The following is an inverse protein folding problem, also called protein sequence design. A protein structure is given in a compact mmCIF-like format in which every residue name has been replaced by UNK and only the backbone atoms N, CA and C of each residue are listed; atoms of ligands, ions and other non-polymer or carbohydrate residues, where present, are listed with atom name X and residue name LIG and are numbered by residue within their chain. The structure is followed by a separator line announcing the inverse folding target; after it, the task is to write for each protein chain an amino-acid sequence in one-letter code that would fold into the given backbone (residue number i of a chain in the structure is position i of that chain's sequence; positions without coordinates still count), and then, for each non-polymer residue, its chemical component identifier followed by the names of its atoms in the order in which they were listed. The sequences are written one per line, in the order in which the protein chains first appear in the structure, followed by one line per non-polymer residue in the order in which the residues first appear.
data_IF_224438562348
#
_entry.id   IF_224438562348
#
_cell.length_a   1.000
_cell.length_b   1.000
_cell.length_c   1.000
_cell.angle_alpha   90.00
_cell.angle_beta   90.00
_cell.angle_gamma   90.00
#
_symmetry.space_group_name_H-M   'P 1'
#
loop_
_entity.id
_entity.type
_entity.pdbx_description
1 polymer ?
#
# COMPACT_ATOMS: atom_id res chain seq x y z
N UNK A 1 15.01 -9.82 -14.81
CA UNK A 1 13.82 -8.79 -15.74
C UNK A 1 14.97 -7.63 -16.00
N UNK A 2 14.90 -7.37 -17.12
CA UNK A 2 15.25 -6.08 -17.45
C UNK A 2 14.37 -4.58 -16.47
N UNK A 3 15.37 -4.15 -15.77
CA UNK A 3 15.09 -2.59 -14.85
C UNK A 3 14.33 -2.11 -14.80
N UNK A 4 13.18 -2.08 -16.11
CA UNK A 4 12.85 -1.20 -16.63
C UNK A 4 10.84 -1.12 -17.38
N UNK A 5 10.81 -2.40 -17.17
CA UNK A 5 9.36 -2.90 -17.12
C UNK A 5 8.34 -2.11 -15.93
N UNK A 6 7.84 -1.38 -16.28
CA UNK A 6 6.36 -0.77 -15.47
C UNK A 6 5.64 -2.27 -15.26
N UNK A 7 5.20 -2.34 -14.15
CA UNK A 7 4.43 -3.04 -13.89
C UNK A 7 2.95 -2.59 -14.25
N UNK A 8 1.53 -2.70 -14.99
CA UNK A 8 0.52 -2.44 -14.98
C UNK A 8 -0.51 -3.07 -14.91
N UNK A 9 -1.94 -2.96 -14.94
CA UNK A 9 -3.07 -3.26 -14.67
C UNK A 9 -2.90 -4.95 -15.68
N UNK A 10 -2.30 -4.74 -16.97
CA UNK A 10 -2.32 -6.04 -18.02
C UNK A 10 -1.35 -7.12 -17.74
N UNK A 11 -0.33 -6.52 -16.55
CA UNK A 11 0.83 -7.36 -15.80
C UNK A 11 -0.04 -8.59 -15.15
N UNK A 12 -1.43 -8.30 -14.35
CA UNK A 12 -2.40 -8.78 -13.51
C UNK A 12 -3.30 -9.44 -13.86
N UNK A 13 -3.54 -9.74 -15.35
CA UNK A 13 -4.25 -10.15 -16.74
C UNK A 13 -5.65 -10.74 -15.62
N UNK A 14 -6.76 -10.76 -15.31
CA UNK A 14 -7.73 -11.09 -14.59
C UNK A 14 -7.48 -11.86 -13.03
N UNK A 15 -6.36 -11.53 -12.80
CA UNK A 15 -6.29 -11.60 -11.00
C UNK A 15 -6.90 -10.24 -10.34
N UNK A 16 -6.68 -9.52 -11.10
CA UNK A 16 -6.80 -8.02 -10.06
C UNK A 16 -8.24 -7.43 -10.10
N UNK A 17 -9.00 -7.40 -9.23
CA UNK A 17 -10.75 -6.70 -9.10
C UNK A 17 -10.45 -5.61 -8.60
N UNK A 18 -11.31 -4.58 -8.94
CA UNK A 18 -11.56 -3.28 -8.65
C UNK A 18 -12.30 -3.50 -7.31
N UNK A 19 -12.16 -1.93 -6.65
CA UNK A 19 -12.78 -2.15 -5.54
C UNK A 19 -14.21 -2.25 -5.36
N UNK A 20 -14.73 -2.75 -4.55
CA UNK A 20 -16.62 -3.31 -4.48
C UNK A 20 -17.38 -1.58 -4.26
N UNK A 21 -16.60 -1.48 -3.12
CA UNK A 21 -17.10 -0.63 -2.54
C UNK A 21 -16.26 0.57 -2.22
N UNK A 22 -16.03 1.50 -2.75
CA UNK A 22 -15.02 2.69 -2.46
C UNK A 22 -15.49 3.69 -2.04
N UNK A 23 -15.00 4.13 -1.10
CA UNK A 23 -15.14 5.56 -0.05
C UNK A 23 -13.87 6.38 0.24
N UNK A 24 -13.94 7.66 -0.02
CA UNK A 24 -13.06 8.58 0.21
C UNK A 24 -12.46 8.27 1.16
N UNK A 25 -10.96 8.49 1.48
CA UNK A 25 -10.58 8.61 2.87
C UNK A 25 -10.41 9.67 3.10
N UNK A 26 -10.84 9.59 4.55
CA UNK A 26 -10.56 10.85 5.03
C UNK A 26 -9.48 11.86 5.49
N UNK A 27 -8.56 10.97 5.59
CA UNK A 27 -7.30 11.45 6.19
C UNK A 27 -6.01 11.22 4.83
N UNK A 28 -5.45 11.31 4.71
CA UNK A 28 -4.06 11.11 3.63
C UNK A 28 -3.11 11.14 4.21
N UNK A 29 -1.35 9.85 3.46
CA UNK A 29 -0.17 10.81 4.02
C UNK A 29 0.14 11.97 3.23
N UNK A 30 0.69 12.40 4.73
CA UNK A 30 1.43 13.73 4.48
C UNK A 30 3.00 14.14 3.99
N UNK A 31 3.33 12.52 3.84
CA UNK A 31 4.77 12.19 3.10
C UNK A 31 4.73 13.15 1.50
N UNK A 32 5.59 13.23 1.55
CA UNK A 32 5.76 14.40 -0.07
C UNK A 32 7.33 13.19 -0.57
N UNK A 33 7.21 13.01 -1.11
CA UNK A 33 7.69 11.47 -2.37
C UNK A 33 9.26 12.48 -2.93
N UNK A 34 9.92 11.97 -3.45
CA UNK A 34 10.84 13.16 -3.79
C UNK A 34 10.78 12.44 -5.37
N UNK A 35 10.88 13.12 -6.57
CA UNK A 35 10.82 12.67 -8.30
C UNK A 35 11.71 11.27 -8.59
N UNK A 36 13.00 10.92 -7.63
CA UNK A 36 13.10 9.64 -7.57
C UNK A 36 12.28 8.43 -7.04
N UNK A 37 11.97 8.70 -5.87
CA UNK A 37 10.58 7.64 -5.48
C UNK A 37 9.52 7.64 -6.27
N UNK A 38 9.17 8.78 -6.50
CA UNK A 38 7.80 8.75 -7.77
C UNK A 38 7.98 7.86 -9.18
N UNK A 39 9.48 8.06 -9.68
CA UNK A 39 9.39 6.90 -10.91
C UNK A 39 10.10 5.75 -10.44
N UNK A 40 10.34 5.02 -9.44
CA UNK A 40 9.99 3.68 -8.30
C UNK A 40 8.65 3.13 -8.56
N UNK A 41 7.88 4.32 -7.93
CA UNK A 41 6.06 3.87 -7.73
C UNK A 41 5.31 3.71 -8.80
N UNK A 42 6.06 4.66 -9.94
CA UNK A 42 5.35 4.15 -11.35
C UNK A 42 6.08 2.89 -12.00
N UNK A 43 7.03 2.47 -11.44
CA UNK A 43 6.91 1.08 -12.26
C UNK A 43 6.69 0.17 -11.23
N UNK A 44 5.73 0.35 -9.83
CA UNK A 44 4.92 -0.61 -9.37
C UNK A 44 6.16 -1.25 -8.69
N UNK A 45 5.08 -2.91 -8.46
CA UNK A 45 5.49 -4.07 -7.41
C UNK A 45 4.70 -4.76 -7.94
N UNK A 46 5.29 -6.06 -8.35
CA UNK A 46 4.59 -7.48 -8.46
C UNK A 46 4.62 -8.35 -7.82
N UNK A 47 4.16 -9.31 -6.60
CA UNK A 47 4.06 -10.21 -5.55
C UNK A 47 5.13 -11.44 -6.87
N UNK A 48 5.70 -12.03 -6.18
CA UNK A 48 6.26 -13.32 -6.68
C UNK A 48 5.88 -14.33 -5.62
N UNK A 49 5.40 -14.54 -4.66
CA UNK A 49 5.20 -15.83 -3.90
C UNK A 49 4.57 -15.48 -2.84
N UNK A 50 4.09 -16.32 -1.89
CA UNK A 50 2.91 -16.86 -0.70
C UNK A 50 2.86 -15.50 0.39
N UNK A 51 4.53 -15.12 0.78
CA UNK A 51 4.82 -14.33 1.18
C UNK A 51 4.62 -12.55 1.03
N UNK A 52 4.41 -12.25 -0.43
CA UNK A 52 4.06 -11.16 -0.70
C UNK A 52 2.74 -11.03 -0.68
N UNK A 53 2.30 -9.86 0.20
CA UNK A 53 0.98 -9.44 0.31
C UNK A 53 0.49 -8.64 -1.18
N UNK A 54 1.16 -7.75 -1.44
CA UNK A 54 0.59 -6.95 -2.15
C UNK A 54 1.19 -6.87 -3.44
N UNK A 55 0.05 -6.68 -4.64
CA UNK A 55 0.49 -5.78 -6.19
C UNK A 55 0.71 -4.48 -6.37
N UNK A 56 0.78 -3.88 -6.99
CA UNK A 56 1.09 -2.85 -6.95
C UNK A 56 1.24 -1.93 -8.18
N UNK A 57 0.54 -1.55 -9.14
CA UNK A 57 0.71 -0.79 -10.24
C UNK A 57 0.50 0.83 -10.58
N UNK A 58 0.54 1.27 -11.59
CA UNK A 58 0.53 3.06 -11.87
C UNK A 58 -0.12 3.17 -12.87
N UNK A 59 -1.44 3.71 -12.88
CA UNK A 59 -2.27 4.46 -14.24
C UNK A 59 -2.42 5.81 -14.15
N UNK A 60 -1.44 6.54 -15.24
CA UNK A 60 -1.35 8.04 -15.09
C UNK A 60 -0.48 8.36 -13.60
N UNK A 61 -2.14 9.08 -13.28
CA UNK A 61 -1.00 9.40 -11.73
C UNK A 61 -2.18 8.74 -10.63
N UNK A 62 -2.30 8.07 -10.48
CA UNK A 62 -3.27 7.04 -9.59
C UNK A 62 -2.45 5.34 -9.64
N UNK A 63 -2.00 5.39 -8.28
CA UNK A 63 -1.14 4.57 -7.59
C UNK A 63 -2.56 3.35 -7.34
N UNK A 64 -2.59 1.78 -7.85
CA UNK A 64 -3.61 0.79 -7.23
C UNK A 64 -3.21 0.04 -6.49
N UNK A 65 -3.23 -0.55 -5.34
CA UNK A 65 -3.10 -1.22 -3.93
C UNK A 65 -3.78 -2.39 -4.47
N UNK A 66 -3.49 -3.69 -4.41
CA UNK A 66 -3.97 -5.30 -4.38
C UNK A 66 -3.15 -5.93 -3.50
N UNK A 67 -4.52 -6.79 -3.11
CA UNK A 67 -4.21 -7.92 -2.38
C UNK A 67 -3.19 -9.21 -3.29
N UNK A 68 -2.50 -9.60 -2.95
CA UNK A 68 -2.02 -10.40 -4.56
C UNK A 68 -2.48 -11.71 -3.99
N UNK A 69 -3.17 -12.10 -3.19
CA UNK A 69 -3.72 -13.87 -3.33
C UNK A 69 -4.98 -13.83 -3.45
N UNK A 70 -6.11 -13.02 -3.18
CA UNK A 70 -7.14 -12.70 -3.62
C UNK A 70 -7.67 -11.86 -4.97
N UNK A 71 -6.42 -10.66 -5.38
CA UNK A 71 -6.51 -9.85 -6.26
C UNK A 71 -7.60 -8.60 -6.18
N UNK A 72 -8.18 -8.26 -4.80
CA UNK A 72 -8.60 -7.67 -4.36
C UNK A 72 -7.91 -6.00 -4.16
N UNK A 73 -8.58 -4.99 -4.83
CA UNK A 73 -8.00 -3.40 -4.48
C UNK A 73 -8.73 -3.42 -3.44
N UNK A 74 -7.74 -2.49 -2.49
CA UNK A 74 -7.76 -2.14 -1.41
C UNK A 74 -7.54 -0.65 -1.20
N UNK A 75 -6.94 0.03 -1.86
CA UNK A 75 -6.39 1.36 -2.02
C UNK A 75 -6.15 1.86 -3.88
N UNK A 76 -6.51 3.14 -4.03
CA UNK A 76 -6.22 3.96 -5.03
C UNK A 76 -5.94 5.26 -4.70
N UNK A 77 -4.53 5.62 -4.81
CA UNK A 77 -4.60 6.90 -4.57
C UNK A 77 -3.86 7.89 -5.52
N UNK A 78 -4.28 9.22 -5.62
CA UNK A 78 -4.37 9.91 -6.54
C UNK A 78 -3.05 10.73 -6.22
N UNK A 79 -1.79 10.95 -7.34
CA UNK A 79 -0.86 11.91 -6.68
C UNK A 79 -1.15 13.07 -7.49
N UNK A 80 -0.11 14.24 -7.05
CA UNK A 80 0.23 15.59 -7.76
C UNK A 80 1.53 16.04 -6.86
N UNK A 81 1.93 16.92 -7.74
CA UNK A 81 3.30 17.48 -7.43
C UNK A 81 2.79 18.40 -6.32
N UNK A 82 3.82 18.36 -5.64
CA UNK A 82 4.07 19.48 -4.58
C UNK A 82 4.36 20.81 -4.96
N UNK A 83 4.04 21.87 -4.12
CA UNK A 83 4.79 22.90 -4.38
C UNK A 83 6.20 22.82 -4.04
N UNK A 84 6.87 22.24 -3.64
CA UNK A 84 8.50 22.38 -3.12
C UNK A 84 9.32 20.85 -3.98
N UNK A 85 8.44 20.59 -4.84
CA UNK A 85 8.79 19.51 -5.73
C UNK A 85 8.64 18.23 -5.38
N UNK A 86 8.41 17.02 -6.29
CA UNK A 86 7.95 15.65 -5.70
C UNK A 86 6.69 15.28 -6.05
N UNK A 87 6.33 15.00 -5.33
CA UNK A 87 5.03 14.28 -5.25
C UNK A 87 4.19 13.80 -3.98
N UNK A 88 2.94 14.04 -4.27
CA UNK A 88 2.36 14.03 -2.79
C UNK A 88 0.91 13.39 -2.64
N UNK A 89 0.52 12.38 -2.14
CA UNK A 89 -1.01 12.01 -2.68
C UNK A 89 -2.05 13.26 -2.19
N UNK A 90 -2.88 13.49 -2.75
CA UNK A 90 -4.13 14.53 -3.05
C UNK A 90 -5.56 13.79 -2.93
N UNK A 91 -5.56 12.66 -3.26
CA UNK A 91 -6.71 12.27 -2.79
C UNK A 91 -6.38 11.02 -2.97
N UNK A 92 -7.33 9.91 -2.11
CA UNK A 92 -7.10 8.40 -1.80
C UNK A 92 -8.57 8.01 -1.80
N UNK A 93 -9.07 6.43 -2.10
CA UNK A 93 -9.76 5.97 -1.71
C UNK A 93 -9.64 4.39 -1.27
N UNK A 94 -10.24 3.93 -0.86
CA UNK A 94 -10.39 2.70 -0.05
C UNK A 94 -11.48 1.78 0.19
N UNK A 95 -11.08 0.53 -0.08
CA UNK A 95 -12.59 -0.45 -0.21
C UNK A 95 -13.03 -0.66 1.75
N UNK A 96 -14.69 -0.58 1.44
CA UNK A 96 -15.27 -0.55 2.47
C UNK A 96 -16.49 -1.90 2.46
N UNK A 97 -15.99 -2.66 1.58
CA UNK A 97 -16.91 -4.08 1.82
C UNK A 97 -15.94 -4.85 2.79
N UNK A 98 -16.64 -4.90 3.77
CA UNK A 98 -16.36 -6.12 5.43
C UNK A 98 -15.81 -7.83 4.49
N UNK A 99 -16.03 -7.75 3.31
CA UNK A 99 -16.00 -9.01 2.80
C UNK A 99 -14.64 -9.15 2.59
N UNK A 100 -13.86 -8.23 1.77
CA UNK A 100 -12.92 -7.50 1.05
C UNK A 100 -11.87 -7.03 1.50
N UNK A 101 -12.19 -5.94 2.89
CA UNK A 101 -11.14 -5.28 3.49
C UNK A 101 -11.92 -4.92 4.64
N UNK A 102 -11.28 -5.30 5.97
CA UNK A 102 -12.06 -5.75 7.35
C UNK A 102 -11.93 -4.41 8.22
N UNK A 103 -11.13 -3.26 7.59
CA UNK A 103 -10.44 -2.12 8.10
C UNK A 103 -11.46 -1.01 8.16
N UNK A 104 -12.03 -0.40 9.10
CA UNK A 104 -13.30 0.68 9.03
C UNK A 104 -12.13 1.80 9.83
N UNK A 105 -10.88 1.77 10.15
CA UNK A 105 -10.01 2.43 11.16
C UNK A 105 -9.50 3.89 10.22
N UNK A 106 -9.58 4.90 10.12
CA UNK A 106 -9.13 5.66 9.15
C UNK A 106 -7.38 5.85 9.56
N UNK A 107 -7.02 5.91 10.79
CA UNK A 107 -6.05 6.55 11.14
C UNK A 107 -4.97 5.06 10.60
N UNK A 108 -5.15 3.47 10.50
CA UNK A 108 -4.80 2.97 10.31
C UNK A 108 -5.11 2.78 8.90
N UNK A 109 -5.87 2.90 8.03
CA UNK A 109 -5.71 3.21 6.36
C UNK A 109 -5.04 4.48 5.95
N UNK A 110 -4.59 5.15 6.26
CA UNK A 110 -3.91 6.62 6.17
C UNK A 110 -2.39 5.35 6.26
N UNK A 111 -2.26 4.95 7.58
CA UNK A 111 -0.96 4.43 7.78
C UNK A 111 -0.71 3.00 6.56
N UNK A 112 -1.51 2.49 6.55
CA UNK A 112 -1.04 1.33 5.28
C UNK A 112 -0.84 1.30 4.30
N UNK A 113 -1.40 2.48 3.86
CA UNK A 113 -1.46 3.10 2.04
C UNK A 113 0.09 3.76 2.17
N UNK A 114 1.04 4.50 3.13
CA UNK A 114 1.96 5.13 3.25
C UNK A 114 3.09 3.82 3.33
N UNK A 115 3.09 2.32 4.01
CA UNK A 115 3.73 1.65 4.59
C UNK A 115 4.16 0.89 3.23
N UNK A 116 2.77 0.41 2.39
CA UNK A 116 2.92 -0.90 1.85
C UNK A 116 3.89 0.15 0.43
N UNK A 117 3.75 1.62 0.21
CA UNK A 117 4.69 2.58 -0.87
C UNK A 117 5.87 2.45 -0.53
N UNK A 118 5.96 2.74 0.70
CA UNK A 118 7.12 2.72 1.84
C UNK A 118 7.93 1.51 1.43
N UNK A 119 7.11 0.54 2.16
CA UNK A 119 8.39 -0.88 2.50
C UNK A 119 8.17 -1.91 1.11
N UNK A 120 7.46 -2.13 0.55
CA UNK A 120 6.82 -2.60 -0.45
C UNK A 120 7.39 -2.31 -1.62
N UNK A 121 6.89 -1.16 -2.31
CA UNK A 121 7.25 -0.80 -3.81
C UNK A 121 8.79 -0.01 -3.27
N UNK A 122 8.94 1.41 -2.17
CA UNK A 122 10.38 1.65 -2.48
C UNK A 122 11.42 0.60 -2.01
N UNK A 123 11.04 -0.13 -0.70
CA UNK A 123 12.11 -0.95 0.06
C UNK A 123 12.63 -0.85 1.10
N UNK A 124 12.07 0.69 1.48
CA UNK A 124 12.66 1.12 2.58
C UNK A 124 12.11 0.85 3.99
N UNK A 125 13.23 0.33 4.84
CA UNK A 125 12.81 0.01 6.09
C UNK A 125 11.81 0.66 6.70
N UNK A 126 11.01 1.55 6.74
CA UNK A 126 9.92 2.40 7.43
C UNK A 126 9.92 2.46 8.64
N UNK A 127 10.77 1.49 9.34
CA UNK A 127 10.67 1.62 11.19
C UNK A 127 9.39 2.37 12.33
N UNK A 128 9.45 3.54 11.39
CA UNK A 128 8.81 4.63 12.21
C UNK A 128 7.01 4.00 12.26
N UNK A 129 6.56 3.83 11.03
CA UNK A 129 5.88 3.54 10.14
C UNK A 129 5.35 1.52 10.55
N UNK A 130 5.83 1.18 10.79
CA UNK A 130 6.41 -0.44 11.27
C UNK A 130 5.72 -0.71 12.76
N UNK A 131 6.39 0.59 13.49
CA UNK A 131 6.17 1.19 14.98
C UNK A 131 4.52 1.40 14.96
N UNK A 132 4.06 2.73 14.04
CA UNK A 132 2.51 2.76 14.44
C UNK A 132 2.27 1.78 14.10
N UNK A 133 1.93 0.54 13.01
CA UNK A 133 1.17 -0.21 12.75
C UNK A 133 0.97 -1.24 13.64
N UNK A 134 2.17 -1.38 14.29
CA UNK A 134 1.79 -2.48 15.70
C UNK A 134 1.58 -1.89 16.76
N UNK A 135 1.44 -0.46 16.78
CA UNK A 135 0.87 0.09 17.85
C UNK A 135 -0.86 0.66 17.91
N UNK A 136 -0.83 0.78 16.57
CA UNK A 136 -2.40 0.63 16.49
C UNK A 136 -3.37 -0.62 16.34
N UNK A 137 -2.46 -1.65 15.89
CA UNK A 137 -3.32 -2.86 15.80
C UNK A 137 -3.23 -3.85 16.90
N UNK A 138 -2.36 -3.36 18.36
CA UNK A 138 -2.49 -3.53 19.91
C UNK A 138 -3.52 -2.86 20.49
N UNK A 139 -3.85 -1.66 20.12
CA UNK A 139 -4.75 -0.83 20.88
C UNK A 139 -6.20 -1.55 19.74
N UNK A 140 -6.17 -2.26 18.86
CA UNK A 140 -7.46 -2.32 18.51
C UNK A 140 -7.81 -3.94 19.30
N UNK A 141 -7.06 -4.52 19.09
CA UNK A 141 -6.98 -5.93 19.38
C UNK A 141 -7.37 -6.54 20.83
N UNK A 142 -7.48 -5.28 21.90
CA UNK A 142 -6.78 -5.32 23.29
C UNK A 142 -6.19 -6.37 23.73
N UNK A 143 -5.03 -6.71 22.71
CA UNK A 143 -3.55 -8.04 23.00
C UNK A 143 -2.39 -6.98 22.75
N UNK A 144 -2.39 -6.28 24.47
CA UNK A 144 -0.72 -5.86 23.89
C UNK A 144 0.30 -7.06 23.64
N UNK A 145 0.21 -8.21 23.79
CA UNK A 145 0.90 -9.40 23.65
C UNK A 145 1.64 -9.84 22.08
N UNK A 146 0.60 -9.25 21.17
CA UNK A 146 1.10 -9.58 19.72
C UNK A 146 2.33 -9.50 19.48
N UNK A 147 3.04 -10.29 18.96
CA UNK A 147 3.94 -9.74 18.81
C UNK A 147 4.51 -9.20 17.79
N UNK A 148 4.87 -7.93 17.65
CA UNK A 148 5.55 -6.92 16.27
C UNK A 148 6.25 -7.27 14.96
N UNK A 149 6.94 -8.53 15.00
CA UNK A 149 7.04 -9.29 13.64
C UNK A 149 5.67 -10.39 13.12
N UNK A 150 5.11 -10.79 13.71
CA UNK A 150 3.73 -11.28 13.35
C UNK A 150 2.67 -9.93 12.41
N UNK A 151 2.71 -9.10 13.70
CA UNK A 151 1.58 -8.08 13.15
C UNK A 151 2.28 -7.44 11.39
N UNK A 152 3.50 -7.40 11.77
CA UNK A 152 3.80 -6.86 10.27
C UNK A 152 4.16 -7.72 9.23
N UNK A 153 4.19 -9.09 9.58
CA UNK A 153 4.45 -10.19 8.77
C UNK A 153 3.04 -10.42 8.21
N UNK A 154 1.50 -10.38 8.87
CA UNK A 154 0.20 -10.78 8.75
C UNK A 154 -0.13 -9.40 7.89
N UNK A 155 0.40 -8.18 8.14
CA UNK A 155 -0.06 -6.84 7.20
C UNK A 155 0.51 -6.87 5.68
N UNK A 156 1.84 -6.90 6.01
CA UNK A 156 2.58 -6.53 4.58
C UNK A 156 3.25 -7.78 4.39
N UNK A 157 3.27 -9.06 4.93
CA UNK A 157 4.31 -10.21 4.42
C UNK A 157 5.90 -9.87 4.17
N UNK A 158 6.30 -10.31 3.41
CA UNK A 158 8.07 -10.58 3.21
C UNK A 158 8.04 -10.03 2.02
N UNK A 159 9.32 -9.19 1.58
CA UNK A 159 9.40 -8.35 0.34
C UNK A 159 10.46 -8.94 0.00
N UNK A 160 10.65 -9.96 -1.23
CA UNK A 160 11.83 -10.75 -1.49
C UNK A 160 13.36 -10.00 -1.53
N UNK A 161 13.42 -8.65 -1.92
CA UNK A 161 14.23 -8.57 -2.33
C UNK A 161 14.63 -7.51 -1.33
N UNK A 162 14.88 -7.86 0.21
CA UNK A 162 15.20 -6.93 1.50
C UNK A 162 15.91 -8.25 1.88
#
# INVERSE_FOLDING_TARGET
MPDDERVTRSTFSGRIQPMSAPQPMPQLPQRIWSNEDWERIQRGYSSRGMDEKWDVFTEGEVVFLHRSWTGNGVFAATFASAHDGGRRVAHAVVERDPERYRSTDDDYDCLMLELVISAIVLGEPASDLRSRLVELTRRKSGSADAPAGLVQHSALGLRSDS
#
